data_IF_195547623827
#
_entry.id   IF_195547623827
#
_cell.length_a   1.000
_cell.length_b   1.000
_cell.length_c   1.000
_cell.angle_alpha   90.00
_cell.angle_beta   90.00
_cell.angle_gamma   90.00
#
_symmetry.space_group_name_H-M   'P 1'
#
loop_
_entity.id
_entity.type
_entity.pdbx_description
1 polymer ?
#
# COMPACT_ATOMS: atom_id res chain seq x y z
N UNK A 1 -48.56 -28.07 -10.74
CA UNK A 1 -48.95 -26.30 -10.98
C UNK A 1 -48.27 -26.14 -9.54
N UNK A 2 -46.92 -25.83 -9.24
CA UNK A 2 -46.21 -24.70 -9.85
C UNK A 2 -44.75 -25.58 -10.14
N UNK A 3 -43.53 -25.67 -11.68
CA UNK A 3 -42.57 -25.67 -11.90
C UNK A 3 -42.33 -24.46 -11.33
N UNK A 4 -40.83 -24.45 -10.28
CA UNK A 4 -39.97 -23.84 -10.14
C UNK A 4 -38.99 -23.64 -11.09
N UNK A 5 -39.69 -22.52 -12.55
CA UNK A 5 -38.22 -22.56 -13.43
C UNK A 5 -37.28 -21.67 -12.71
N UNK A 6 -35.84 -22.39 -12.47
CA UNK A 6 -34.80 -21.84 -11.91
C UNK A 6 -34.51 -20.94 -13.02
N UNK A 7 -34.38 -19.78 -12.83
CA UNK A 7 -33.55 -18.73 -13.68
C UNK A 7 -32.24 -19.03 -14.27
N UNK A 8 -32.65 -18.80 -15.81
CA UNK A 8 -31.24 -19.55 -16.47
C UNK A 8 -29.63 -18.37 -15.86
N UNK A 9 -29.77 -17.55 -15.65
CA UNK A 9 -28.55 -16.58 -15.21
C UNK A 9 -28.37 -17.05 -13.74
N UNK A 10 -29.64 -17.47 -12.47
CA UNK A 10 -28.88 -18.17 -11.14
C UNK A 10 -28.54 -19.20 -11.46
N UNK A 11 -28.69 -20.27 -12.30
CA UNK A 11 -28.25 -21.02 -12.49
C UNK A 11 -26.85 -21.50 -13.41
N UNK A 12 -26.36 -20.65 -14.05
CA UNK A 12 -25.10 -19.97 -14.74
C UNK A 12 -23.89 -19.66 -13.31
N UNK A 13 -24.78 -18.46 -12.47
CA UNK A 13 -23.90 -17.91 -11.08
C UNK A 13 -23.64 -19.13 -10.60
N UNK A 14 -24.94 -20.28 -9.83
CA UNK A 14 -24.82 -21.13 -8.63
C UNK A 14 -23.10 -22.27 -9.48
N UNK A 15 -23.56 -22.39 -11.10
CA UNK A 15 -22.61 -23.41 -11.60
C UNK A 15 -20.74 -22.92 -11.38
N UNK A 16 -20.76 -21.38 -11.86
CA UNK A 16 -19.78 -20.49 -11.29
C UNK A 16 -18.96 -20.76 -10.07
N UNK A 17 -20.02 -20.40 -9.02
CA UNK A 17 -19.51 -20.57 -7.59
C UNK A 17 -19.24 -22.39 -7.11
N UNK A 18 -20.34 -22.85 -7.91
CA UNK A 18 -19.96 -24.59 -7.65
C UNK A 18 -18.80 -25.19 -8.58
N UNK A 19 -18.18 -24.62 -9.42
CA UNK A 19 -16.99 -24.68 -10.19
C UNK A 19 -15.89 -24.10 -9.02
N UNK A 20 -15.68 -22.81 -8.88
CA UNK A 20 -14.94 -22.36 -8.25
C UNK A 20 -14.56 -23.15 -6.84
N UNK A 21 -15.80 -23.55 -6.10
CA UNK A 21 -15.32 -24.32 -4.84
C UNK A 21 -14.93 -25.62 -4.72
N UNK A 22 -15.23 -25.74 -6.04
CA UNK A 22 -15.70 -27.15 -6.04
C UNK A 22 -13.98 -27.84 -7.49
N UNK A 23 -13.64 -26.77 -7.47
CA UNK A 23 -12.24 -26.76 -8.40
C UNK A 23 -11.36 -26.78 -7.43
N UNK A 24 -10.92 -27.78 -7.00
CA UNK A 24 -9.77 -27.99 -5.85
C UNK A 24 -8.73 -26.83 -5.38
N UNK A 25 -9.17 -26.22 -4.49
CA UNK A 25 -7.68 -25.56 -4.14
C UNK A 25 -6.38 -26.39 -4.36
N UNK A 26 -6.82 -27.53 -4.20
CA UNK A 26 -5.58 -28.58 -4.12
C UNK A 26 -5.10 -28.90 -6.08
N UNK A 27 -5.35 -28.41 -6.79
CA UNK A 27 -4.94 -28.39 -8.41
C UNK A 27 -4.87 -26.85 -8.51
N UNK A 28 -5.52 -25.74 -8.20
CA UNK A 28 -4.83 -24.69 -8.44
C UNK A 28 -3.57 -24.27 -7.68
N UNK A 29 -3.55 -24.61 -6.44
CA UNK A 29 -2.51 -24.75 -5.56
C UNK A 29 -1.01 -25.65 -6.04
N UNK A 30 -1.35 -26.78 -7.11
CA UNK A 30 -0.39 -27.15 -7.52
C UNK A 30 0.32 -26.66 -8.84
N UNK A 31 -0.78 -26.16 -9.67
CA UNK A 31 -0.58 -25.30 -10.74
C UNK A 31 -1.06 -24.21 -11.08
N UNK A 32 -1.02 -23.04 -10.70
CA UNK A 32 -1.05 -21.71 -10.00
C UNK A 32 -1.50 -20.74 -11.83
N UNK A 33 -0.66 -21.01 -12.27
CA UNK A 33 -0.36 -20.40 -13.84
C UNK A 33 -1.57 -20.90 -14.91
N UNK A 34 -1.86 -22.06 -14.33
CA UNK A 34 -3.16 -22.40 -15.15
C UNK A 34 -4.80 -21.62 -15.07
N UNK A 35 -4.43 -20.93 -13.89
CA UNK A 35 -6.21 -20.60 -13.95
C UNK A 35 -5.47 -18.83 -14.54
N UNK A 36 -4.62 -18.87 -14.40
CA UNK A 36 -4.20 -17.04 -14.75
C UNK A 36 -3.66 -16.81 -16.09
N UNK A 37 -3.35 -17.89 -16.68
CA UNK A 37 -2.67 -17.81 -18.57
C UNK A 37 -3.94 -18.36 -19.07
N UNK A 38 -5.58 -18.72 -18.50
CA UNK A 38 -6.47 -18.97 -19.34
C UNK A 38 -6.70 -18.21 -19.88
N UNK A 39 -7.47 -18.46 -21.08
CA UNK A 39 -8.28 -17.32 -21.85
C UNK A 39 -9.40 -17.10 -21.20
N UNK A 40 -9.49 -17.46 -20.57
CA UNK A 40 -11.45 -17.22 -19.56
C UNK A 40 -10.97 -16.36 -18.09
N UNK A 41 -9.77 -16.12 -18.14
CA UNK A 41 -9.30 -15.93 -16.68
C UNK A 41 -9.89 -13.88 -16.74
N UNK A 42 -9.90 -13.12 -17.84
CA UNK A 42 -10.55 -12.19 -18.13
C UNK A 42 -12.19 -11.92 -17.65
N UNK A 43 -12.77 -12.71 -18.00
CA UNK A 43 -14.13 -13.17 -17.92
C UNK A 43 -14.57 -13.90 -16.30
N UNK A 44 -13.78 -14.26 -15.19
CA UNK A 44 -13.99 -13.90 -14.05
C UNK A 44 -14.40 -12.91 -12.74
N UNK A 45 -15.63 -13.30 -12.76
CA UNK A 45 -16.48 -12.73 -11.47
C UNK A 45 -15.49 -11.74 -10.17
N UNK A 46 -15.68 -10.51 -9.83
CA UNK A 46 -14.72 -9.96 -8.60
C UNK A 46 -14.84 -11.10 -7.25
N UNK A 47 -15.78 -11.84 -7.21
CA UNK A 47 -16.16 -12.70 -6.14
C UNK A 47 -14.71 -13.98 -6.03
N UNK A 48 -15.05 -14.46 -7.47
CA UNK A 48 -13.84 -15.28 -8.04
C UNK A 48 -12.43 -15.01 -7.89
N UNK A 49 -12.61 -13.76 -8.37
CA UNK A 49 -10.87 -13.07 -8.51
C UNK A 49 -10.59 -13.28 -7.16
N UNK A 50 -11.61 -12.32 -6.23
CA UNK A 50 -11.16 -12.20 -4.73
C UNK A 50 -10.84 -13.94 -3.58
N UNK A 51 -11.55 -15.03 -3.89
CA UNK A 51 -10.90 -16.04 -3.70
C UNK A 51 -9.65 -16.58 -3.98
N UNK A 52 -9.22 -16.85 -5.85
CA UNK A 52 -7.56 -16.90 -5.97
C UNK A 52 -7.18 -15.99 -5.29
N UNK A 53 -7.01 -14.74 -4.93
CA UNK A 53 -6.04 -13.77 -4.92
C UNK A 53 -5.95 -13.99 -3.35
N UNK A 54 -6.87 -14.49 -2.24
CA UNK A 54 -6.88 -15.00 -1.06
C UNK A 54 -5.98 -16.45 -0.32
N UNK A 55 -5.79 -16.99 -1.84
CA UNK A 55 -4.93 -18.49 -1.77
C UNK A 55 -3.59 -17.70 -1.54
N UNK A 56 -2.85 -18.63 -0.12
CA UNK A 56 -1.97 -18.45 0.50
C UNK A 56 -0.55 -19.39 -0.45
N UNK A 57 0.37 -18.94 -0.96
CA UNK A 57 1.51 -19.61 -1.66
C UNK A 57 1.57 -19.88 -3.20
N UNK A 58 0.48 -19.34 -3.91
CA UNK A 58 -0.17 -19.06 -4.84
C UNK A 58 0.74 -18.63 -6.00
N UNK A 59 1.33 -17.29 -6.02
CA UNK A 59 2.17 -16.22 -6.86
C UNK A 59 2.98 -15.83 -6.24
N UNK A 60 3.82 -15.39 -6.76
CA UNK A 60 4.66 -13.65 -5.92
C UNK A 60 3.58 -13.04 -6.34
N UNK A 61 3.65 -11.87 -5.18
CA UNK A 61 1.78 -10.99 -5.22
C UNK A 61 2.30 -10.10 -6.03
N UNK A 62 3.69 -9.44 -6.89
CA UNK A 62 3.85 -8.67 -7.62
C UNK A 62 2.95 -9.61 -9.27
N UNK A 63 3.54 -10.66 -9.46
CA UNK A 63 2.59 -11.09 -10.47
C UNK A 63 1.10 -11.30 -10.44
N UNK A 64 0.94 -11.82 -9.07
CA UNK A 64 -0.62 -11.59 -8.59
C UNK A 64 -1.44 -10.11 -9.02
N UNK A 65 -0.67 -9.11 -8.76
CA UNK A 65 -1.32 -7.54 -9.12
C UNK A 65 -0.95 -7.56 -10.87
N UNK A 66 0.19 -8.12 -11.56
CA UNK A 66 -0.15 -7.87 -12.77
C UNK A 66 -1.21 -8.21 -13.25
N UNK A 67 -1.84 -9.56 -13.28
CA UNK A 67 -3.16 -10.18 -13.23
C UNK A 67 -4.62 -9.61 -13.16
N UNK A 68 -4.49 -9.05 -11.96
CA UNK A 68 -5.49 -8.00 -11.03
C UNK A 68 -5.71 -6.65 -12.02
N UNK A 69 -4.67 -6.22 -12.54
CA UNK A 69 -4.40 -5.17 -13.19
C UNK A 69 -4.77 -5.54 -14.77
N UNK A 70 -4.61 -6.62 -15.04
CA UNK A 70 -4.73 -7.18 -16.62
C UNK A 70 -6.54 -7.26 -16.32
N UNK A 71 -6.98 -8.47 -15.35
CA UNK A 71 -8.47 -8.14 -15.26
C UNK A 71 -9.59 -7.21 -15.59
N UNK A 72 -8.60 -5.84 -14.59
CA UNK A 72 -9.45 -5.05 -14.72
C UNK A 72 -9.73 -4.06 -16.12
N UNK A 73 -8.32 -3.98 -16.75
CA UNK A 73 -8.20 -3.53 -17.77
C UNK A 73 -9.33 -4.10 -19.26
N UNK A 74 -9.39 -5.59 -18.86
CA UNK A 74 -10.77 -6.33 -19.39
C UNK A 74 -12.09 -6.18 -19.25
N UNK A 75 -12.32 -5.64 -17.98
CA UNK A 75 -13.85 -4.94 -17.53
C UNK A 75 -13.73 -3.40 -17.80
N UNK A 76 -13.20 -2.88 -18.25
CA UNK A 76 -12.83 -1.35 -18.75
C UNK A 76 -12.17 -1.38 -20.08
N UNK A 77 -12.38 -1.89 -21.17
CA UNK A 77 -11.79 -1.60 -22.21
C UNK A 77 -11.35 -0.07 -22.76
N UNK A 78 -12.50 0.19 -22.41
CA UNK A 78 -12.32 1.99 -23.11
C UNK A 78 -11.26 3.11 -22.48
N UNK A 79 -10.91 2.26 -21.02
CA UNK A 79 -9.23 3.37 -20.36
C UNK A 79 -8.48 3.52 -21.26
N UNK A 80 -8.11 5.10 -21.26
CA UNK A 80 -6.85 5.36 -21.96
C UNK A 80 -5.36 4.72 -22.05
N UNK A 81 -4.05 5.04 -22.39
CA UNK A 81 -2.95 4.91 -21.59
C UNK A 81 -2.97 5.48 -19.97
N UNK A 82 -2.29 4.70 -19.55
CA UNK A 82 -1.96 4.59 -18.20
C UNK A 82 -0.42 6.70 -17.94
N UNK A 83 -0.27 6.68 -18.89
CA UNK A 83 0.09 8.04 -19.02
C UNK A 83 -1.08 8.83 -19.04
N UNK A 84 -1.87 8.94 -19.90
CA UNK A 84 -3.09 9.91 -20.07
C UNK A 84 -4.08 9.26 -19.07
N UNK A 85 -4.31 8.85 -18.10
CA UNK A 85 -5.16 8.78 -17.09
C UNK A 85 -5.72 10.10 -16.41
N UNK A 86 -6.62 10.37 -16.41
CA UNK A 86 -7.65 11.35 -15.20
C UNK A 86 -7.56 10.76 -14.06
N UNK A 87 -8.15 11.86 -12.63
CA UNK A 87 -8.52 11.46 -11.89
C UNK A 87 -10.01 10.18 -11.69
N UNK A 88 -10.55 10.68 -13.27
CA UNK A 88 -11.98 9.97 -13.64
C UNK A 88 -11.66 8.39 -13.90
N UNK A 89 -10.30 8.72 -14.51
CA UNK A 89 -10.02 6.96 -14.57
C UNK A 89 -9.29 6.28 -13.35
N UNK A 90 -8.87 6.71 -12.68
CA UNK A 90 -8.31 6.08 -11.76
C UNK A 90 -9.89 5.77 -11.02
N UNK A 91 -11.03 6.62 -10.72
CA UNK A 91 -11.93 6.32 -10.10
C UNK A 91 -12.38 5.43 -10.24
N UNK A 92 -12.75 5.05 -11.50
CA UNK A 92 -13.29 4.04 -12.68
C UNK A 92 -12.74 2.78 -12.10
N UNK A 93 -11.22 2.39 -12.30
CA UNK A 93 -10.34 1.37 -11.62
C UNK A 93 -10.67 0.81 -10.46
N UNK A 94 -10.90 2.15 -9.30
CA UNK A 94 -10.79 1.89 -7.96
C UNK A 94 -11.94 1.39 -7.72
N UNK A 95 -13.10 1.64 -8.37
CA UNK A 95 -14.41 1.30 -8.04
C UNK A 95 -14.74 -0.06 -8.31
N UNK A 96 -13.92 -0.42 -9.22
CA UNK A 96 -13.78 -1.70 -10.42
C UNK A 96 -13.29 -2.76 -9.19
N UNK A 97 -11.90 -2.40 -8.79
CA UNK A 97 -11.38 -3.34 -7.89
C UNK A 97 -11.09 -3.03 -6.37
N UNK A 98 -12.59 -1.96 -6.01
CA UNK A 98 -12.94 -1.92 -4.46
C UNK A 98 -12.00 -3.24 -3.89
N UNK A 99 -13.47 -4.16 -4.10
CA UNK A 99 -13.24 -5.81 -3.19
C UNK A 99 -12.04 -6.56 -3.25
N UNK A 100 -11.17 -6.16 -4.74
CA UNK A 100 -9.78 -7.17 -4.53
C UNK A 100 -8.42 -6.01 -3.86
N UNK A 101 -8.65 -4.63 -3.60
CA UNK A 101 -7.62 -3.96 -3.36
C UNK A 101 -7.37 -4.44 -1.95
N UNK A 102 -8.55 -4.67 -1.21
CA UNK A 102 -8.14 -5.03 0.23
C UNK A 102 -7.14 -6.24 0.35
N UNK A 103 -7.14 -7.32 -0.55
CA UNK A 103 -6.70 -8.60 -0.43
C UNK A 103 -5.37 -8.70 -1.16
N UNK A 104 -5.13 -7.79 -1.54
CA UNK A 104 -3.30 -7.34 -1.76
C UNK A 104 -2.79 -7.36 -0.96
N UNK A 105 -1.57 -8.55 -1.06
CA UNK A 105 -0.22 -8.03 0.23
C UNK A 105 0.39 -7.48 0.01
N UNK A 106 0.55 -6.12 -0.33
CA UNK A 106 1.72 -4.96 -0.58
C UNK A 106 2.62 -5.28 -0.23
N UNK A 107 3.14 -6.09 1.36
CA UNK A 107 3.92 -5.98 2.15
C UNK A 107 4.78 -7.07 1.10
N UNK A 108 4.48 -7.59 0.73
CA UNK A 108 5.00 -8.96 0.17
C UNK A 108 5.59 -8.08 -1.06
N UNK A 109 5.97 -7.37 -1.63
CA UNK A 109 6.31 -6.41 -2.67
C UNK A 109 7.88 -5.71 -2.46
N UNK A 110 8.63 -5.84 -3.17
CA UNK A 110 10.04 -5.36 -3.08
C UNK A 110 9.88 -3.84 -3.09
N UNK A 111 10.82 -3.04 -2.63
CA UNK A 111 11.09 -1.66 -3.06
C UNK A 111 10.87 -1.52 -4.26
N UNK A 112 11.72 -2.19 -5.46
CA UNK A 112 11.79 -2.00 -6.59
C UNK A 112 10.18 -2.32 -7.52
N UNK A 113 9.44 -3.55 -7.09
CA UNK A 113 7.85 -3.37 -7.26
C UNK A 113 7.06 -2.95 -6.92
N UNK A 114 7.35 -1.98 -5.31
CA UNK A 114 6.34 -0.72 -5.69
C UNK A 114 6.47 0.07 -6.07
N UNK A 115 7.77 0.71 -6.60
CA UNK A 115 8.08 1.78 -7.35
C UNK A 115 7.89 1.68 -9.22
N UNK A 116 7.88 0.42 -9.69
CA UNK A 116 7.47 -0.05 -10.84
C UNK A 116 5.65 -0.13 -11.50
N UNK A 117 5.25 -0.83 -10.68
CA UNK A 117 4.26 -1.50 -10.33
C UNK A 117 2.51 -0.78 -9.45
N UNK A 118 3.09 -0.24 -8.36
CA UNK A 118 2.07 0.18 -7.59
C UNK A 118 1.99 2.08 -7.84
N UNK A 119 2.88 2.32 -7.98
CA UNK A 119 3.14 4.05 -7.98
C UNK A 119 3.10 4.42 -8.84
N UNK A 120 2.75 3.73 -10.07
CA UNK A 120 1.98 4.03 -11.26
C UNK A 120 0.62 4.47 -11.14
N UNK A 121 0.05 3.30 -10.11
CA UNK A 121 -1.35 2.93 -9.61
C UNK A 121 -1.51 4.07 -8.30
N UNK A 122 -0.59 5.05 -7.94
CA UNK A 122 -0.36 5.59 -6.38
C UNK A 122 -2.04 6.30 -5.97
N UNK A 123 -2.68 6.87 -7.17
CA UNK A 123 -3.87 7.26 -6.86
C UNK A 123 -4.95 6.40 -6.89
N UNK A 124 -4.88 5.24 -6.72
CA UNK A 124 -6.19 4.38 -6.40
C UNK A 124 -6.37 3.83 -4.95
N UNK A 125 -5.01 4.09 -4.08
CA UNK A 125 -4.86 3.88 -2.54
C UNK A 125 -5.50 5.16 -1.88
N UNK A 126 -6.70 4.80 -1.62
CA UNK A 126 -7.26 5.91 -0.87
C UNK A 126 -5.92 6.52 0.07
N UNK A 127 -6.51 7.81 0.16
CA UNK A 127 -6.24 9.12 1.68
C UNK A 127 -7.13 8.17 2.35
N UNK A 128 -6.56 7.27 3.13
CA UNK A 128 -6.98 6.67 4.48
C UNK A 128 -7.39 7.90 5.02
N UNK A 129 -8.51 9.02 5.07
CA UNK A 129 -8.67 10.10 6.12
C UNK A 129 -8.40 9.32 7.13
N UNK A 130 -7.55 9.80 7.78
CA UNK A 130 -7.54 9.78 9.74
C UNK A 130 -8.61 10.27 10.16
N UNK A 131 -10.09 9.50 9.97
CA UNK A 131 -10.92 9.05 10.81
C UNK A 131 -10.73 8.65 11.98
N UNK A 132 -11.47 8.90 12.96
CA UNK A 132 -11.49 8.52 14.34
C UNK A 132 -12.61 7.19 14.29
N UNK A 133 -12.07 5.97 14.38
CA UNK A 133 -10.37 5.12 14.58
C UNK A 133 -9.89 5.09 13.52
N UNK A 134 -8.33 5.29 13.51
CA UNK A 134 -7.86 5.31 12.74
C UNK A 134 -7.70 3.79 12.02
N UNK A 135 -7.83 3.64 10.65
CA UNK A 135 -7.60 2.27 10.07
C UNK A 135 -6.52 1.85 9.75
N UNK A 136 -5.88 1.62 10.80
CA UNK A 136 -4.06 1.27 10.89
C UNK A 136 -4.11 0.15 11.82
N UNK A 137 -3.03 -0.41 11.93
CA UNK A 137 -2.47 -1.82 12.66
C UNK A 137 -0.90 -1.44 12.93
N UNK A 138 -0.62 -0.15 12.48
CA UNK A 138 0.63 0.14 12.95
C UNK A 138 0.58 1.56 13.46
N UNK A 139 -0.46 2.42 13.20
CA UNK A 139 -0.42 4.01 13.86
C UNK A 139 -1.63 4.05 14.76
N UNK A 140 -1.34 4.05 15.88
CA UNK A 140 -2.24 4.10 16.93
C UNK A 140 -2.52 5.92 16.83
N UNK A 141 -4.16 6.16 17.49
CA UNK A 141 -4.31 7.58 17.83
C UNK A 141 -3.27 8.25 17.90
N UNK A 142 -2.53 7.95 19.57
CA UNK A 142 -1.66 8.55 19.31
C UNK A 142 -0.18 8.90 18.87
N UNK A 143 0.00 7.84 18.27
CA UNK A 143 1.13 8.12 16.73
C UNK A 143 0.28 9.24 16.11
N UNK A 144 -0.64 9.05 15.67
CA UNK A 144 -1.02 10.14 14.93
C UNK A 144 -1.10 11.57 15.11
N UNK A 145 -1.38 12.02 16.45
CA UNK A 145 -1.48 12.87 17.37
C UNK A 145 -0.27 13.62 17.31
N UNK A 146 1.07 12.63 17.12
CA UNK A 146 2.41 12.93 17.67
C UNK A 146 2.47 13.30 16.16
N UNK A 147 2.43 12.59 15.24
CA UNK A 147 3.17 12.76 13.32
C UNK A 147 2.10 14.33 13.14
N UNK A 148 1.13 14.72 13.80
CA UNK A 148 0.44 15.49 13.46
C UNK A 148 0.72 17.05 13.96
N UNK A 149 1.01 16.76 15.38
CA UNK A 149 1.40 17.90 15.96
C UNK A 149 3.26 18.64 15.27
N UNK A 150 3.83 17.77 14.99
CA UNK A 150 4.88 18.13 13.63
C UNK A 150 4.42 18.34 12.49
N UNK A 151 3.83 18.17 12.09
CA UNK A 151 3.45 18.48 10.39
C UNK A 151 2.85 20.28 10.71
N UNK A 152 1.79 20.15 12.22
CA UNK A 152 1.65 21.90 12.17
C UNK A 152 2.73 22.54 12.96
N UNK A 153 3.99 22.04 13.32
CA UNK A 153 4.93 22.31 13.68
C UNK A 153 4.62 22.99 15.26
N UNK A 154 3.40 22.15 16.24
CA UNK A 154 3.22 22.80 17.84
C UNK A 154 4.98 22.41 18.30
N UNK A 155 4.94 23.48 19.14
CA UNK A 155 5.48 23.47 20.49
C UNK A 155 5.23 21.92 21.29
N UNK A 156 3.60 22.20 21.72
CA UNK A 156 2.60 20.87 22.45
C UNK A 156 2.39 20.45 21.70
N UNK A 157 1.74 18.79 22.18
CA UNK A 157 1.14 17.84 21.23
C UNK A 157 -0.40 17.92 21.39
N UNK A 158 -0.90 17.62 20.55
CA UNK A 158 -2.61 17.24 20.17
C UNK A 158 -2.59 15.97 21.57
N UNK A 159 -3.71 16.48 22.33
CA UNK A 159 -4.44 15.79 23.15
C UNK A 159 -5.10 14.93 22.61
N UNK A 160 -5.93 15.33 21.70
CA UNK A 160 -7.13 15.16 21.14
C UNK A 160 -7.30 14.89 19.92
N UNK A 161 -7.77 13.72 19.18
CA UNK A 161 -7.96 13.95 17.37
C UNK A 161 -8.73 15.31 17.10
N UNK A 162 -9.82 15.89 17.94
CA UNK A 162 -10.58 16.55 17.64
C UNK A 162 -9.71 17.88 17.19
N UNK A 163 -9.00 17.98 17.24
CA UNK A 163 -8.22 19.35 16.94
C UNK A 163 -7.19 19.05 16.08
N UNK A 164 -7.07 18.23 15.07
CA UNK A 164 -6.26 17.82 14.05
C UNK A 164 -6.62 18.88 13.01
N UNK A 165 -5.95 19.33 12.46
CA UNK A 165 -6.45 20.39 11.11
C UNK A 165 -5.86 19.06 9.93
N UNK A 166 -6.40 17.83 9.67
CA UNK A 166 -5.69 16.97 8.68
C UNK A 166 -5.69 17.22 7.24
N UNK A 167 -5.04 18.25 7.07
CA UNK A 167 -5.19 18.94 5.82
C UNK A 167 -3.36 18.85 5.56
N UNK A 168 -3.15 17.10 5.47
CA UNK A 168 -1.61 17.19 5.04
C UNK A 168 -1.73 15.89 4.45
N UNK A 169 -0.48 16.25 3.19
CA UNK A 169 0.16 14.75 2.51
C UNK A 169 0.98 14.18 3.00
N UNK A 170 0.69 13.40 3.79
CA UNK A 170 1.46 12.16 4.45
C UNK A 170 1.09 11.08 2.83
N UNK A 171 2.49 11.00 2.02
CA UNK A 171 2.66 10.29 1.06
C UNK A 171 2.78 8.74 1.73
N UNK A 172 3.88 8.40 2.54
CA UNK A 172 4.52 7.56 3.33
C UNK A 172 4.61 6.91 4.45
N UNK A 173 4.06 5.80 5.48
CA UNK A 173 4.64 5.77 6.32
C UNK A 173 4.72 3.93 7.07
N UNK A 174 6.33 4.00 6.79
CA UNK A 174 6.42 2.30 6.91
C UNK A 174 6.98 2.23 8.53
N UNK A 175 6.38 1.04 8.60
CA UNK A 175 6.89 0.15 9.64
C UNK A 175 8.37 -0.38 9.69
N UNK A 176 9.40 -0.42 10.62
CA UNK A 176 10.52 -0.84 10.95
C UNK A 176 10.64 -1.91 11.97
N UNK A 177 10.67 -3.33 11.48
CA UNK A 177 11.04 -4.45 12.06
C UNK A 177 11.84 -4.63 13.22
N UNK A 178 11.60 -4.90 14.67
CA UNK A 178 12.98 -5.31 15.64
C UNK A 178 13.42 -4.60 16.13
N UNK A 179 13.07 -2.97 16.84
CA UNK A 179 13.18 -1.80 17.95
C UNK A 179 12.39 -1.35 18.37
N UNK A 180 10.64 -1.39 18.17
CA UNK A 180 9.60 -0.61 18.61
C UNK A 180 9.33 0.52 18.01
N UNK A 181 10.07 0.77 16.66
CA UNK A 181 10.48 1.81 16.13
C UNK A 181 9.54 1.66 14.45
N UNK A 182 9.03 3.04 14.71
CA UNK A 182 8.13 3.63 13.56
C UNK A 182 8.52 4.25 12.45
N UNK A 183 9.01 4.17 10.77
CA UNK A 183 9.85 4.85 10.37
C UNK A 183 9.33 5.36 9.44
N UNK A 184 8.42 6.78 9.35
CA UNK A 184 7.78 7.19 7.81
C UNK A 184 8.85 8.54 7.69
N UNK A 185 8.21 8.86 6.37
CA UNK A 185 8.29 10.24 5.74
C UNK A 185 7.37 10.61 5.33
N UNK A 186 7.34 12.29 5.39
CA UNK A 186 6.24 13.46 5.13
C UNK A 186 6.86 14.24 4.06
N UNK A 187 6.72 13.88 2.67
CA UNK A 187 7.08 14.80 1.43
C UNK A 187 6.52 16.11 1.45
N UNK A 188 5.22 16.73 1.79
CA UNK A 188 5.34 17.93 1.70
C UNK A 188 6.22 19.05 2.38
N UNK A 189 6.04 18.30 3.77
CA UNK A 189 7.20 19.20 4.51
C UNK A 189 8.34 18.79 5.05
N UNK A 190 8.30 17.53 4.15
CA UNK A 190 9.96 17.03 4.05
C UNK A 190 10.54 16.68 4.92
N UNK A 191 9.69 15.78 5.74
CA UNK A 191 10.58 15.16 7.07
C UNK A 191 10.74 13.66 7.21
N UNK A 192 11.47 13.33 8.06
CA UNK A 192 11.65 11.62 8.43
C UNK A 192 11.29 11.83 9.44
N UNK A 193 11.14 10.81 9.85
CA UNK A 193 10.67 10.99 11.48
C UNK A 193 10.77 9.16 11.97
N UNK A 194 11.20 8.81 13.33
CA UNK A 194 11.48 7.22 14.33
C UNK A 194 10.10 8.02 14.94
N UNK A 195 8.81 7.23 15.80
CA UNK A 195 8.25 6.55 16.34
C UNK A 195 8.89 5.95 17.39
N UNK A 196 8.71 5.99 18.85
CA UNK A 196 9.09 5.22 19.59
C UNK A 196 8.27 4.54 20.25
N UNK A 197 7.19 3.05 19.89
CA UNK A 197 6.13 2.95 20.87
C UNK A 197 6.46 2.87 21.95
N UNK A 198 7.19 3.11 22.77
CA UNK A 198 7.05 2.77 24.39
C UNK A 198 7.24 4.10 24.88
N UNK A 199 7.60 5.20 24.22
CA UNK A 199 7.44 6.10 24.93
C UNK A 199 7.76 7.71 23.75
N UNK A 200 7.18 7.95 23.59
CA UNK A 200 7.05 8.98 22.23
C UNK A 200 7.79 10.36 22.58
N UNK A 201 8.27 10.70 23.36
CA UNK A 201 9.23 11.78 23.65
C UNK A 201 10.32 11.53 23.16
N UNK A 202 10.68 10.15 22.86
CA UNK A 202 12.04 9.88 22.43
C UNK A 202 12.15 9.45 20.84
N UNK A 203 10.78 9.73 20.39
CA UNK A 203 10.52 9.71 19.20
C UNK A 203 11.87 11.02 18.60
N UNK A 204 11.72 10.83 17.30
CA UNK A 204 13.05 11.73 15.96
C UNK A 204 12.22 12.12 15.44
N UNK A 205 11.92 13.43 15.22
CA UNK A 205 11.93 13.91 13.68
C UNK A 205 13.07 14.85 13.10
N UNK A 206 13.11 14.57 12.01
CA UNK A 206 14.05 15.36 11.32
C UNK A 206 13.84 15.70 10.17
N UNK A 207 14.03 16.79 9.67
CA UNK A 207 13.47 18.19 8.14
C UNK A 207 14.31 18.55 7.60
N UNK A 208 14.37 18.11 6.26
CA UNK A 208 15.26 18.45 5.38
C UNK A 208 15.90 19.49 5.16
N UNK A 209 17.09 19.86 5.08
CA UNK A 209 18.28 20.90 4.79
C UNK A 209 18.48 21.12 3.71
N UNK A 210 17.91 20.18 2.76
CA UNK A 210 18.37 20.39 1.17
C UNK A 210 17.20 19.93 0.64
N UNK A 211 16.02 21.00 0.05
CA UNK A 211 15.19 20.64 -0.63
C UNK A 211 15.03 19.53 -1.79
N UNK A 212 16.63 19.97 -2.95
CA UNK A 212 16.89 19.53 -3.80
C UNK A 212 17.19 17.78 -3.95
N UNK A 213 17.40 17.67 -2.81
CA UNK A 213 17.79 16.57 -2.38
C UNK A 213 16.68 15.56 -1.57
N UNK A 214 16.10 15.94 -0.87
CA UNK A 214 14.97 15.90 0.34
C UNK A 214 14.55 14.35 -0.39
N UNK A 215 13.83 14.39 -1.39
CA UNK A 215 13.19 13.15 -2.01
C UNK A 215 13.47 13.26 -3.26
N UNK A 216 14.35 11.49 -3.23
CA UNK A 216 15.03 11.29 -4.50
C UNK A 216 14.30 10.06 -4.94
N UNK A 217 13.41 10.44 -6.34
CA UNK A 217 13.22 9.61 -7.16
C UNK A 217 14.23 9.09 -8.07
N UNK A 218 15.47 8.45 -7.51
CA UNK A 218 16.08 8.34 -9.08
C UNK A 218 15.52 7.11 -9.75
N UNK A 219 15.11 7.23 -11.04
CA UNK A 219 14.52 6.33 -11.95
C UNK A 219 15.81 4.87 -12.91
N UNK A 220 17.13 5.50 -11.90
CA UNK A 220 18.12 4.82 -12.53
C UNK A 220 18.09 3.49 -11.67
N UNK A 221 17.70 3.59 -10.26
CA UNK A 221 17.92 2.75 -9.04
C UNK A 221 16.64 2.15 -8.48
N UNK A 222 15.99 2.45 -8.86
CA UNK A 222 14.09 1.77 -8.11
C UNK A 222 14.26 1.16 -6.85
N UNK A 223 14.79 2.27 -6.27
CA UNK A 223 14.83 2.33 -4.22
C UNK A 223 14.06 4.02 -4.13
N UNK A 224 13.04 3.36 -2.78
CA UNK A 224 11.93 4.55 -2.32
C UNK A 224 13.22 5.25 -1.43
N UNK A 225 13.17 6.86 -1.88
CA UNK A 225 14.27 7.32 -1.18
C UNK A 225 14.04 8.32 -0.54
N UNK A 226 13.80 8.85 0.71
CA UNK A 226 13.86 10.09 1.20
C UNK A 226 15.79 10.80 1.72
N UNK A 227 15.96 11.16 0.52
CA UNK A 227 17.21 11.20 0.29
C UNK A 227 18.10 9.98 0.84
N UNK A 228 19.17 10.37 1.52
CA UNK A 228 19.75 9.39 2.13
C UNK A 228 19.68 9.32 3.95
N UNK A 229 18.64 9.77 4.37
CA UNK A 229 18.27 9.54 5.25
C UNK A 229 17.46 7.99 5.89
N UNK A 230 16.66 8.12 5.11
CA UNK A 230 15.99 6.76 4.85
C UNK A 230 15.71 6.32 3.69
N UNK A 231 16.17 5.30 3.40
CA UNK A 231 16.52 4.16 1.80
C UNK A 231 15.83 3.10 2.17
N UNK A 232 14.94 2.93 1.51
CA UNK A 232 14.36 1.35 1.48
C UNK A 232 14.97 0.55 -0.49
N UNK A 233 15.66 -0.51 0.31
CA UNK A 233 15.96 -1.08 -0.86
C UNK A 233 15.68 -2.98 -0.84
N UNK A 234 15.73 -3.96 -1.71
CA UNK A 234 15.85 -4.70 -1.65
C UNK A 234 14.21 -5.30 -1.43
N UNK A 235 14.39 -6.40 -1.04
CA UNK A 235 12.99 -7.35 -0.54
C UNK A 235 12.75 -6.96 1.16
N UNK A 236 11.87 -6.01 1.44
CA UNK A 236 12.17 -5.36 2.34
C UNK A 236 11.87 -6.54 4.16
N UNK A 237 11.64 -7.87 3.57
CA UNK A 237 10.85 -8.59 4.30
C UNK A 237 11.65 -9.55 4.90
N UNK A 238 12.88 -10.11 4.01
CA UNK A 238 13.83 -11.08 3.72
C UNK A 238 15.13 -10.39 3.66
N UNK A 239 15.67 -9.21 2.89
CA UNK A 239 16.61 -8.34 3.00
C UNK A 239 17.40 -7.02 4.03
N UNK A 240 18.53 -7.53 4.37
CA UNK A 240 18.52 -6.38 4.87
C UNK A 240 19.23 -5.31 4.49
N UNK A 241 18.47 -5.00 3.22
CA UNK A 241 19.45 -3.80 2.50
C UNK A 241 18.79 -2.23 2.90
N UNK A 242 17.98 -2.16 3.33
CA UNK A 242 17.58 -0.99 4.07
C UNK A 242 18.28 -0.37 5.04
N UNK A 243 19.03 0.88 5.09
CA UNK A 243 19.69 1.55 5.85
C UNK A 243 19.25 2.99 6.05
N UNK A 244 19.93 3.59 7.05
CA UNK A 244 19.69 4.87 7.49
C UNK A 244 20.92 6.03 7.89
N UNK A 245 20.96 6.44 6.76
CA UNK A 245 21.88 7.96 6.92
C UNK A 245 21.39 9.39 6.96
N UNK A 246 22.14 10.71 7.23
CA UNK A 246 22.46 11.80 7.52
C UNK A 246 22.06 12.26 6.13
N UNK A 247 22.37 12.34 5.05
CA UNK A 247 22.57 13.55 4.25
C UNK A 247 21.63 14.28 3.66
N UNK A 248 21.29 15.80 3.98
CA UNK A 248 20.27 16.52 3.51
C UNK A 248 19.10 16.82 4.61
N UNK A 249 19.48 15.95 5.97
CA UNK A 249 18.39 16.70 6.84
C UNK A 249 18.89 17.01 8.15
N UNK A 250 18.49 17.52 9.21
CA UNK A 250 18.68 17.85 10.75
C UNK A 250 19.44 17.18 11.09
N UNK A 251 19.05 15.61 11.19
CA UNK A 251 19.48 14.47 12.12
C UNK A 251 19.60 13.60 10.96
N UNK A 252 20.16 12.08 12.40
CA UNK A 252 20.22 10.86 11.91
C UNK A 252 18.76 10.53 12.64
N UNK A 253 17.99 9.47 11.99
CA UNK A 253 16.79 9.14 12.62
C UNK A 253 17.02 7.47 13.05
N UNK A 254 18.42 6.76 12.71
CA UNK A 254 18.59 5.69 13.75
C UNK A 254 20.03 6.12 14.11
N UNK A 255 20.21 5.49 14.73
CA UNK A 255 22.00 5.34 15.41
C UNK A 255 22.80 4.62 14.28
N UNK A 256 21.97 3.32 14.60
CA UNK A 256 22.44 1.99 13.73
C UNK A 256 22.51 2.31 12.05
N UNK A 257 23.62 2.62 11.37
CA UNK A 257 23.74 2.34 9.99
C UNK A 257 23.47 1.10 8.91
N UNK A 258 23.22 -0.21 10.29
CA UNK A 258 23.98 -1.21 9.35
C UNK A 258 21.97 -1.45 8.89
N UNK A 259 21.81 -2.19 8.00
CA UNK A 259 21.11 -3.06 6.94
C UNK A 259 20.06 -3.46 7.95
N UNK A 260 18.60 -3.29 8.13
CA UNK A 260 17.38 -3.32 8.87
C UNK A 260 16.64 -3.95 7.38
N UNK A 261 15.61 -4.98 8.82
CA UNK A 261 13.98 -5.62 7.75
C UNK A 261 13.00 -4.87 8.13
N UNK A 262 12.26 -4.45 7.38
CA UNK A 262 10.52 -3.56 7.12
C UNK A 262 9.41 -4.80 7.71
N UNK A 263 8.98 -4.87 8.82
CA UNK A 263 7.89 -5.74 9.41
C UNK A 263 6.47 -6.21 8.75
N UNK A 264 6.42 -4.27 8.56
CA UNK A 264 4.77 -4.40 8.12
C UNK A 264 4.99 -2.85 7.43
N UNK A 265 4.54 -2.63 5.90
CA UNK A 265 4.41 -1.93 5.36
C UNK A 265 2.94 -1.27 5.15
N UNK A 266 2.84 0.21 5.72
CA UNK A 266 1.53 1.00 5.72
C UNK A 266 1.75 2.31 4.68
N UNK A 267 0.92 2.60 3.53
CA UNK A 267 1.04 4.01 3.11
C UNK A 267 -0.20 4.45 3.09
N UNK A 268 -0.07 5.44 3.45
CA UNK A 268 -1.24 6.70 3.73
C UNK A 268 -1.26 7.41 2.60
N UNK A 269 -2.22 8.20 2.34
CA UNK A 269 -2.25 9.39 1.52
C UNK A 269 -3.20 10.16 2.82
N UNK A 270 -3.24 11.18 3.04
CA UNK A 270 -3.60 11.86 3.93
C UNK A 270 -4.57 13.67 2.68
N UNK A 271 -5.89 13.74 3.12
CA UNK A 271 -6.62 14.54 2.56
C UNK A 271 -7.53 15.66 3.26
N UNK A 272 -7.41 16.64 3.05
CA UNK A 272 -7.98 17.42 3.70
C UNK A 272 -9.58 16.96 3.84
N UNK A 273 -9.93 17.54 4.99
CA UNK A 273 -11.47 17.45 5.36
C UNK A 273 -12.19 19.09 4.88
N UNK A 274 -13.00 18.02 3.93
CA UNK A 274 -13.88 19.19 3.15
C UNK A 274 -14.75 20.12 3.89
#
# INVERSE_FOLDING_TARGET
>A
MASQELDLDELVENLQTHLVTNMNNNIIAKHPNTIFESEDFNSLTEDVLISIIRLDDLLEEDKIWDYVIQWEKAKNPNLPDLNEWTSDNFLTLKTTLKHCLPHIRYFNFSSEQVVKKLYPYQQLFEPKLLTNPIPSNIITDEHALEISSWIDRKVTRYTETTHMNLNYLLEEVKMVESTREIIGGYSQDRFVFLLKTENLKNSIISRATNFNHAILYRSIYLYLQFGNVLSLHGNLKTGKDSFCGTYYYEKQIRSNTSGFLVEELEVFKVSPKK
#
